data_IF_092948403202
#
_entry.id   IF_092948403202
#
_cell.length_a   1.000
_cell.length_b   1.000
_cell.length_c   1.000
_cell.angle_alpha   90.00
_cell.angle_beta   90.00
_cell.angle_gamma   90.00
#
_symmetry.space_group_name_H-M   'P 1'
#
loop_
_entity.id
_entity.type
_entity.pdbx_description
1 polymer ?
#
# COMPACT_ATOMS: atom_id res chain seq x y z
N UNK A 1 9.24 -18.96 -7.48
CA UNK A 1 8.58 -19.52 -7.93
C UNK A 1 7.31 -19.21 -7.58
N UNK A 2 6.36 -18.44 -8.23
CA UNK A 2 4.71 -18.32 -7.27
C UNK A 2 4.50 -19.99 -7.51
N UNK A 3 3.91 -19.94 -6.28
CA UNK A 3 3.18 -21.18 -6.12
C UNK A 3 1.93 -21.55 -6.91
N UNK A 4 1.40 -22.01 -7.86
CA UNK A 4 0.84 -22.21 -8.88
C UNK A 4 -0.63 -23.26 -7.82
N UNK A 5 -1.43 -22.70 -7.78
CA UNK A 5 -2.54 -23.74 -7.22
C UNK A 5 -2.46 -24.06 -5.80
N UNK A 6 -2.00 -23.53 -4.91
CA UNK A 6 -1.78 -23.71 -3.04
C UNK A 6 -2.12 -22.45 -2.77
N UNK A 7 -3.12 -22.14 -2.06
CA UNK A 7 -3.27 -20.79 -1.01
C UNK A 7 -2.35 -21.43 -0.52
N UNK A 8 -1.33 -19.98 -0.20
CA UNK A 8 0.05 -19.91 0.82
C UNK A 8 -0.64 -20.10 2.13
N UNK A 9 -1.16 -21.10 3.25
CA UNK A 9 -0.85 -20.93 4.72
C UNK A 9 0.19 -19.70 5.34
N UNK A 10 0.40 -18.49 5.37
CA UNK A 10 1.20 -17.97 5.73
C UNK A 10 0.33 -17.54 7.05
N UNK A 11 0.92 -18.31 8.47
CA UNK A 11 0.59 -17.47 9.70
C UNK A 11 0.93 -16.39 9.46
N UNK A 12 0.44 -15.05 9.61
CA UNK A 12 0.29 -14.08 10.06
C UNK A 12 0.07 -13.47 11.65
N UNK A 13 0.91 -12.41 12.05
CA UNK A 13 0.09 -11.83 13.51
C UNK A 13 -1.07 -11.38 13.14
N UNK A 14 -2.17 -11.71 14.14
CA UNK A 14 -2.86 -11.28 14.45
C UNK A 14 -3.11 -9.69 14.98
N UNK A 15 -3.55 -8.88 14.35
CA UNK A 15 -4.13 -7.39 14.87
C UNK A 15 -5.49 -6.82 14.51
N UNK A 16 -5.50 -5.83 15.63
CA UNK A 16 -6.80 -5.11 16.35
C UNK A 16 -6.31 -3.63 16.23
N UNK A 17 -7.60 -2.87 14.95
CA UNK A 17 -7.18 -1.04 15.04
C UNK A 17 -8.63 -0.74 15.29
N UNK A 18 -8.66 -0.23 16.82
CA UNK A 18 -9.95 0.25 16.39
C UNK A 18 -10.70 1.74 15.47
N UNK A 19 -11.59 1.38 15.09
CA UNK A 19 -12.02 2.69 14.51
C UNK A 19 -13.69 3.29 15.38
N UNK A 20 -13.68 4.64 14.58
CA UNK A 20 -14.42 5.29 15.26
C UNK A 20 -16.05 4.65 15.49
N UNK A 21 -16.46 3.64 14.00
CA UNK A 21 -17.91 3.09 14.11
C UNK A 21 -17.44 1.40 13.82
N UNK A 22 -16.22 1.35 13.56
CA UNK A 22 -16.35 -0.35 13.31
C UNK A 22 -14.21 -0.78 13.99
N UNK A 23 -14.09 -2.07 14.48
CA UNK A 23 -13.03 -2.62 14.78
C UNK A 23 -12.12 -3.55 13.28
N UNK A 24 -11.21 -3.11 12.65
CA UNK A 24 -10.52 -3.93 12.25
C UNK A 24 -9.80 -4.76 12.68
N UNK A 25 -9.91 -5.82 11.80
CA UNK A 25 -9.00 -7.26 12.80
C UNK A 25 -8.29 -7.30 11.38
N UNK A 26 -7.42 -8.32 11.32
CA UNK A 26 -6.52 -8.91 10.53
C UNK A 26 -5.36 -9.71 11.03
N UNK A 27 -4.41 -10.19 9.77
CA UNK A 27 -3.15 -11.07 9.94
C UNK A 27 -2.75 -11.76 9.14
N UNK A 28 -2.99 -11.43 7.67
CA UNK A 28 -2.61 -11.99 6.80
C UNK A 28 -2.03 -11.04 5.84
N UNK A 29 -0.75 -11.86 5.06
CA UNK A 29 0.41 -11.21 4.30
C UNK A 29 0.58 -12.46 3.31
N UNK A 30 0.22 -12.40 2.19
CA UNK A 30 0.46 -13.60 1.36
C UNK A 30 0.77 -12.49 -0.01
N UNK A 31 2.52 -12.92 -0.30
CA UNK A 31 3.20 -12.54 -1.50
C UNK A 31 3.02 -12.90 -2.65
N UNK A 32 2.87 -12.46 -3.69
CA UNK A 32 2.93 -12.59 -4.78
C UNK A 32 1.35 -13.11 -5.38
N UNK A 33 0.71 -13.16 -4.31
CA UNK A 33 -1.19 -13.38 -4.79
C UNK A 33 -1.73 -11.96 -4.91
N UNK A 34 -2.31 -12.03 -6.09
CA UNK A 34 -3.10 -10.79 -7.04
C UNK A 34 -4.65 -11.32 -7.08
N UNK A 35 -5.30 -12.22 -6.59
CA UNK A 35 -6.55 -12.19 -6.32
C UNK A 35 -7.06 -11.47 -5.69
N UNK A 36 -8.34 -11.08 -5.70
CA UNK A 36 -8.77 -9.79 -4.57
C UNK A 36 -10.38 -10.47 -4.24
N UNK A 37 -10.65 -12.10 -4.58
CA UNK A 37 -11.57 -12.56 -3.57
C UNK A 37 -11.28 -12.81 -2.20
N UNK A 38 -12.40 -12.58 -1.42
CA UNK A 38 -11.99 -13.08 -0.56
C UNK A 38 -11.75 -14.63 0.10
N UNK A 39 -11.19 -15.11 0.64
CA UNK A 39 -10.93 -16.57 1.16
C UNK A 39 -11.01 -16.91 2.28
N UNK A 40 -11.96 -17.93 2.48
CA UNK A 40 -12.74 -18.37 3.84
C UNK A 40 -11.62 -19.06 4.87
N UNK A 41 -10.47 -19.45 4.23
CA UNK A 41 -9.22 -20.12 4.88
C UNK A 41 -8.80 -19.19 5.65
N UNK A 42 -8.20 -17.49 4.65
CA UNK A 42 -7.34 -16.65 5.50
C UNK A 42 -8.84 -15.70 6.29
N UNK A 43 -10.40 -15.90 6.78
CA UNK A 43 -11.39 -14.98 7.35
C UNK A 43 -10.94 -16.34 8.54
N UNK A 44 -10.79 -17.97 8.65
CA UNK A 44 -10.79 -18.27 9.63
C UNK A 44 -9.53 -17.81 10.49
N UNK A 45 -8.29 -18.21 9.61
CA UNK A 45 -7.08 -17.72 10.65
C UNK A 45 -7.03 -16.56 10.94
N UNK A 46 -7.52 -15.20 10.61
CA UNK A 46 -7.52 -13.98 11.32
C UNK A 46 -8.59 -14.38 12.38
N UNK A 47 -9.16 -14.75 12.20
CA UNK A 47 -10.71 -14.73 13.71
C UNK A 47 -10.25 -15.74 14.39
N UNK A 48 -9.84 -16.96 14.38
CA UNK A 48 -8.99 -17.64 15.24
C UNK A 48 -8.19 -16.73 15.63
N UNK A 49 -7.10 -16.15 15.26
CA UNK A 49 -5.83 -15.83 15.76
C UNK A 49 -6.30 -14.75 16.95
N UNK A 50 -7.12 -13.85 15.87
CA UNK A 50 -7.76 -12.92 16.99
C UNK A 50 -8.36 -12.75 18.53
N UNK A 51 -9.27 -13.92 18.31
CA UNK A 51 -10.15 -14.77 18.98
C UNK A 51 -9.34 -15.61 20.31
N UNK A 52 -8.42 -16.00 19.34
CA UNK A 52 -7.04 -16.11 20.97
C UNK A 52 -6.39 -15.21 21.67
N UNK A 53 -5.46 -14.14 20.58
CA UNK A 53 -5.12 -13.19 21.33
C UNK A 53 -6.30 -12.34 21.93
N UNK A 54 -7.27 -11.54 21.63
CA UNK A 54 -8.11 -10.50 22.24
C UNK A 54 -9.34 -11.63 22.66
N UNK A 55 -9.48 -12.64 23.53
CA UNK A 55 -10.50 -13.28 24.02
C UNK A 55 -12.34 -12.11 24.07
N UNK A 56 -12.08 -10.90 24.10
CA UNK A 56 -12.89 -10.39 24.18
C UNK A 56 -14.13 -9.54 23.45
N UNK A 57 -12.94 -10.06 21.84
CA UNK A 57 -14.03 -9.94 20.66
C UNK A 57 -14.21 -11.20 20.21
N UNK A 58 -14.13 -12.44 20.69
CA UNK A 58 -14.45 -13.71 20.37
C UNK A 58 -16.18 -13.92 19.70
N UNK A 59 -16.77 -13.10 19.98
CA UNK A 59 -18.45 -13.16 20.11
C UNK A 59 -18.87 -11.55 19.29
N UNK A 60 -18.06 -10.71 18.89
CA UNK A 60 -17.96 -9.98 18.33
C UNK A 60 -18.78 -10.50 16.49
N UNK A 61 -19.85 -9.11 16.30
CA UNK A 61 -20.46 -9.39 15.19
C UNK A 61 -19.86 -9.33 14.10
N UNK A 62 -19.61 -9.72 12.81
CA UNK A 62 -18.83 -9.59 11.41
C UNK A 62 -19.34 -8.69 10.48
N UNK A 63 -19.18 -7.41 10.44
CA UNK A 63 -19.73 -6.59 9.61
C UNK A 63 -19.77 -7.17 8.11
N UNK A 64 -18.32 -6.98 7.69
CA UNK A 64 -17.96 -7.21 6.39
C UNK A 64 -16.10 -7.72 6.19
N UNK A 65 -16.24 -8.34 5.12
CA UNK A 65 -14.77 -9.06 5.14
C UNK A 65 -14.44 -7.99 3.49
N UNK A 66 -12.99 -7.98 3.63
CA UNK A 66 -12.53 -7.61 2.46
C UNK A 66 -10.74 -8.02 2.13
N UNK A 67 -10.24 -8.01 1.13
CA UNK A 67 -9.00 -8.20 0.78
C UNK A 67 -8.25 -6.70 0.20
N UNK A 68 -7.57 -6.88 0.13
CA UNK A 68 -6.35 -6.03 -0.73
C UNK A 68 -5.05 -6.20 -0.75
N UNK A 69 -4.60 -5.34 -1.99
CA UNK A 69 -3.14 -5.66 -2.63
C UNK A 69 -2.24 -4.81 -1.83
N UNK A 70 -1.25 -4.92 -1.38
CA UNK A 70 -0.61 -3.55 -0.63
C UNK A 70 0.92 -3.83 -1.72
N UNK A 71 0.85 -2.68 -2.21
CA UNK A 71 2.07 -2.13 -3.42
C UNK A 71 3.13 -2.12 -3.08
N UNK A 72 3.36 -3.36 -3.18
CA UNK A 72 5.27 -3.77 -2.31
C UNK A 72 6.31 -3.32 -3.37
N UNK A 73 7.22 -3.09 -2.64
CA UNK A 73 8.52 -2.44 -3.61
C UNK A 73 9.41 -3.11 -2.35
N UNK A 74 10.90 -3.53 -2.62
CA UNK A 74 11.83 -3.46 -1.98
C UNK A 74 12.27 -1.51 -1.32
N UNK A 75 12.24 -0.90 -2.20
CA UNK A 75 12.35 0.39 -1.57
C UNK A 75 10.94 1.41 -2.35
N UNK A 76 11.10 2.39 -1.12
CA UNK A 76 9.81 3.71 -2.28
C UNK A 76 10.41 3.73 -2.91
N UNK A 77 9.73 3.92 -4.70
CA UNK A 77 10.39 5.58 -5.50
C UNK A 77 9.76 6.35 -4.94
N UNK A 78 10.78 7.33 -4.59
CA UNK A 78 10.77 8.83 -4.82
C UNK A 78 11.41 9.54 -5.62
N UNK A 79 11.14 9.65 -6.64
CA UNK A 79 12.28 10.50 -7.37
C UNK A 79 11.76 11.10 -8.88
N UNK A 80 12.50 12.28 -9.48
CA UNK A 80 12.28 13.08 -10.42
C UNK A 80 12.90 12.10 -11.54
N UNK A 81 12.05 11.98 -12.39
CA UNK A 81 12.61 11.32 -13.88
C UNK A 81 12.17 12.38 -15.00
N UNK A 82 13.11 12.70 -15.97
CA UNK A 82 12.74 12.80 -17.47
C UNK A 82 12.15 11.71 -18.35
N UNK A 83 11.24 12.19 -18.96
CA UNK A 83 10.43 11.24 -20.25
C UNK A 83 10.52 12.08 -20.99
N UNK A 84 10.49 10.97 -22.57
CA UNK A 84 10.03 11.93 -23.87
C UNK A 84 8.96 10.82 -23.97
N UNK A 85 7.97 11.86 -24.31
CA UNK A 85 6.90 10.76 -25.28
C UNK A 85 7.50 10.35 -26.53
N UNK A 86 7.39 9.05 -26.90
CA UNK A 86 8.09 8.46 -28.26
C UNK A 86 6.79 8.89 -29.43
N UNK A 87 5.78 9.41 -28.98
CA UNK A 87 4.42 10.21 -30.33
C UNK A 87 4.98 11.31 -30.12
N UNK A 88 4.86 12.02 -29.38
CA UNK A 88 4.80 13.00 -29.64
C UNK A 88 6.44 14.39 -29.48
N UNK A 89 7.48 13.29 -29.10
CA UNK A 89 8.41 13.67 -29.34
C UNK A 89 8.94 14.94 -27.83
N UNK A 90 7.45 15.14 -26.93
CA UNK A 90 7.87 16.23 -25.99
C UNK A 90 8.47 15.44 -24.64
N UNK A 91 9.25 16.35 -23.80
CA UNK A 91 9.70 15.94 -22.93
C UNK A 91 9.20 16.68 -22.04
N UNK A 92 8.87 15.78 -20.68
CA UNK A 92 8.17 16.01 -19.64
C UNK A 92 8.48 15.80 -18.05
N UNK A 93 8.66 16.18 -16.97
CA UNK A 93 8.79 15.61 -15.58
C UNK A 93 8.09 14.91 -15.50
N UNK A 94 8.30 13.62 -14.69
CA UNK A 94 7.60 12.40 -13.51
C UNK A 94 8.13 12.56 -12.24
N UNK A 95 7.54 12.61 -11.61
CA UNK A 95 7.86 12.31 -10.15
C UNK A 95 7.19 11.23 -9.67
N UNK A 96 8.21 10.02 -9.64
CA UNK A 96 7.36 9.07 -9.10
C UNK A 96 7.18 9.17 -7.32
N UNK A 97 6.11 8.36 -6.58
CA UNK A 97 6.23 8.47 -5.58
C UNK A 97 5.05 7.14 -5.15
N UNK A 98 5.39 5.90 -5.22
CA UNK A 98 4.66 4.72 -5.04
C UNK A 98 6.02 3.69 -4.16
N UNK A 99 5.09 2.50 -4.49
CA UNK A 99 6.17 1.21 -3.21
C UNK A 99 5.74 1.37 -2.31
N UNK A 100 4.83 1.69 -1.43
CA UNK A 100 4.94 1.84 0.11
C UNK A 100 4.41 0.61 0.45
N UNK A 101 4.14 -0.10 -0.10
CA UNK A 101 3.75 -1.70 0.74
C UNK A 101 2.56 -1.75 2.10
N UNK A 102 3.45 -1.91 3.20
CA UNK A 102 1.93 -1.92 4.42
C UNK A 102 1.88 -0.72 5.26
N UNK A 103 3.12 0.36 4.99
CA UNK A 103 3.22 1.29 5.47
C UNK A 103 2.66 3.39 4.61
N UNK A 104 2.11 2.90 3.91
CA UNK A 104 1.65 4.02 3.14
C UNK A 104 0.75 5.19 3.87
N UNK A 105 0.33 4.62 4.91
CA UNK A 105 -0.50 5.37 5.83
C UNK A 105 0.77 6.47 6.74
N UNK A 106 1.51 5.92 7.07
CA UNK A 106 2.45 6.16 8.07
C UNK A 106 3.43 6.93 7.53
N UNK A 107 3.65 6.87 5.86
CA UNK A 107 5.02 7.80 5.34
C UNK A 107 4.35 8.54 4.62
N UNK A 108 2.70 8.92 4.36
CA UNK A 108 1.94 9.26 3.37
C UNK A 108 2.46 10.78 3.76
N UNK A 109 2.24 11.39 4.62
CA UNK A 109 2.83 12.96 4.88
C UNK A 109 4.35 13.48 4.71
N UNK A 110 5.12 12.52 4.82
CA UNK A 110 6.88 12.43 4.39
C UNK A 110 7.38 12.56 3.41
N UNK A 111 6.36 11.37 2.45
CA UNK A 111 6.69 11.47 0.81
C UNK A 111 5.60 12.22 0.12
N UNK A 112 4.56 12.88 0.49
CA UNK A 112 3.94 13.79 0.00
C UNK A 112 4.54 15.25 -0.13
N UNK A 113 5.16 15.33 1.13
CA UNK A 113 6.31 16.37 1.33
C UNK A 113 7.45 16.79 0.44
N UNK A 114 8.37 15.42 0.15
CA UNK A 114 9.60 15.64 -0.63
C UNK A 114 8.59 15.74 -2.34
N UNK A 115 7.64 15.43 -2.56
CA UNK A 115 7.40 15.62 -3.84
C UNK A 115 6.63 16.44 -3.92
N UNK A 116 6.31 17.61 -2.80
CA UNK A 116 6.10 18.83 -3.32
C UNK A 116 7.30 19.98 -3.33
N UNK A 117 8.43 19.35 -2.67
CA UNK A 117 9.58 20.49 -2.58
C UNK A 117 10.02 19.95 -4.27
N UNK A 118 10.31 18.60 -5.44
CA UNK A 118 10.53 18.53 -6.42
C UNK A 118 9.76 19.44 -7.15
N UNK A 119 8.68 19.26 -6.96
CA UNK A 119 7.71 20.28 -7.51
C UNK A 119 8.06 21.63 -7.69
N UNK A 120 8.73 22.39 -6.24
CA UNK A 120 9.11 23.44 -6.47
C UNK A 120 9.87 24.08 -7.01
N UNK A 121 10.97 22.35 -6.75
CA UNK A 121 12.81 23.38 -7.02
C UNK A 121 11.95 23.37 -8.98
N UNK A 122 11.33 22.38 -9.49
CA UNK A 122 11.12 22.03 -10.84
C UNK A 122 10.27 23.64 -11.25
N UNK A 123 9.68 23.95 -10.57
CA UNK A 123 9.13 25.42 -10.95
C UNK A 123 10.21 26.47 -11.10
N UNK A 124 10.79 26.80 -9.98
CA UNK A 124 11.95 27.84 -9.42
C UNK A 124 13.25 27.05 -11.15
N UNK A 125 13.47 26.01 -11.28
CA UNK A 125 14.16 26.07 -12.78
C UNK A 125 13.40 26.70 -13.65
N UNK A 126 12.46 26.42 -14.18
CA UNK A 126 11.56 27.18 -15.37
C UNK A 126 11.48 28.79 -15.03
N UNK A 127 11.81 29.25 -14.17
CA UNK A 127 11.61 30.50 -14.38
C UNK A 127 12.71 31.32 -14.30
N UNK A 128 13.93 30.48 -13.56
CA UNK A 128 15.59 31.20 -14.58
C UNK A 128 15.82 30.89 -15.75
N UNK A 129 14.79 30.37 -16.80
CA UNK A 129 15.15 29.86 -18.25
C UNK A 129 15.08 31.16 -18.77
N UNK A 130 13.64 32.29 -18.75
CA UNK A 130 13.49 33.67 -18.90
C UNK A 130 14.79 34.69 -18.97
N UNK A 131 15.43 34.00 -20.28
CA UNK A 131 17.05 35.31 -20.82
C UNK A 131 15.75 36.56 -21.78
N UNK A 132 15.83 37.75 -20.91
CA UNK A 132 15.88 38.94 -21.97
C UNK A 132 16.70 38.77 -23.26
#
# INVERSE_FOLDING_TARGET
>A
MPLEGKHPYVPGIPYVVGGSTATLIGGIRQEGRWDLRNDPRDTKTIWDGVATAFPALKDAEVIEERTGLRPMREEIRLERQEKTDPVSGRTVQVIHNYGHGANGITWSHGCAKEVALMVKQLLQEKTIKSRL
#
